data_IF_957000827987
#
_entry.id   IF_957000827987
#
_cell.length_a   1.000
_cell.length_b   1.000
_cell.length_c   1.000
_cell.angle_alpha   90.00
_cell.angle_beta   90.00
_cell.angle_gamma   90.00
#
_symmetry.space_group_name_H-M   'P 1'
#
loop_
_entity.id
_entity.type
_entity.pdbx_description
1 polymer ?
#
# COMPACT_ATOMS: atom_id res chain seq x y z
N UNK A 1 -2.55 16.44 -15.79
CA UNK A 1 -3.42 15.23 -14.85
C UNK A 1 -3.03 14.35 -15.84
N UNK A 2 -1.74 13.29 -15.82
CA UNK A 2 -2.00 11.97 -16.46
C UNK A 2 -3.39 11.00 -15.42
N UNK A 3 -3.78 10.57 -16.22
CA UNK A 3 -4.99 9.76 -15.99
C UNK A 3 -4.73 8.24 -15.46
N UNK A 4 -4.26 8.17 -14.15
CA UNK A 4 -3.73 7.33 -13.73
C UNK A 4 -4.65 5.56 -13.91
N UNK A 5 -6.28 6.28 -14.40
CA UNK A 5 -7.24 4.92 -14.57
C UNK A 5 -6.44 4.63 -16.07
N UNK A 6 -5.80 5.00 -16.77
CA UNK A 6 -5.94 4.68 -18.59
C UNK A 6 -5.19 3.54 -18.16
N UNK A 7 -4.38 3.63 -16.92
CA UNK A 7 -3.24 2.46 -17.09
C UNK A 7 -3.52 0.91 -16.09
N UNK A 8 -4.89 0.98 -15.76
CA UNK A 8 -5.44 -0.12 -15.60
C UNK A 8 -6.88 -0.42 -15.91
N UNK A 9 -6.55 -0.60 -16.95
CA UNK A 9 -7.53 -1.23 -18.13
C UNK A 9 -6.68 -2.59 -18.41
N UNK A 10 -8.00 -3.62 -18.69
CA UNK A 10 -7.48 -4.95 -18.87
C UNK A 10 -7.30 -5.00 -20.49
N UNK A 11 -5.95 -4.68 -21.00
CA UNK A 11 -6.16 -4.06 -22.78
C UNK A 11 -5.62 -5.33 -23.28
N UNK A 12 -4.40 -6.02 -22.23
CA UNK A 12 -3.50 -6.97 -23.21
C UNK A 12 -3.44 -7.83 -22.08
N UNK A 13 -3.13 -9.56 -22.31
CA UNK A 13 -2.49 -10.37 -21.66
C UNK A 13 -1.15 -10.16 -20.94
N UNK A 14 -1.13 -10.47 -20.14
CA UNK A 14 0.75 -10.03 -19.37
C UNK A 14 1.85 -10.82 -20.08
N UNK A 15 2.68 -10.42 -19.75
CA UNK A 15 3.81 -11.59 -20.05
C UNK A 15 4.78 -10.95 -18.76
N UNK A 16 6.11 -11.49 -18.65
CA UNK A 16 6.93 -12.21 -17.34
C UNK A 16 7.45 -10.53 -17.49
N UNK A 17 7.71 -9.93 -18.37
CA UNK A 17 8.49 -7.87 -18.21
C UNK A 17 6.82 -7.59 -17.24
N UNK A 18 5.91 -7.45 -17.60
CA UNK A 18 4.62 -7.16 -17.30
C UNK A 18 4.46 -7.28 -15.61
N UNK A 19 4.71 -8.20 -15.18
CA UNK A 19 4.28 -8.88 -14.18
C UNK A 19 5.72 -8.59 -12.95
N UNK A 20 7.28 -8.59 -13.31
CA UNK A 20 7.95 -8.10 -13.12
C UNK A 20 7.85 -6.73 -12.58
N UNK A 21 7.22 -5.65 -13.68
CA UNK A 21 7.00 -4.05 -13.50
C UNK A 21 5.86 -4.25 -12.41
N UNK A 22 4.83 -4.86 -12.61
CA UNK A 22 3.90 -4.94 -11.43
C UNK A 22 4.61 -4.92 -9.99
N UNK A 23 5.28 -6.32 -9.89
CA UNK A 23 5.56 -6.52 -8.44
C UNK A 23 7.09 -5.40 -8.13
N UNK A 24 7.47 -4.20 -8.72
CA UNK A 24 8.37 -3.26 -8.61
C UNK A 24 7.61 -2.25 -8.09
N UNK A 25 6.54 -1.79 -9.32
CA UNK A 25 5.48 -0.81 -9.44
C UNK A 25 4.83 -0.86 -7.57
N UNK A 26 3.81 -2.33 -7.48
CA UNK A 26 3.44 -2.26 -6.23
C UNK A 26 3.76 -2.25 -5.42
N UNK A 27 5.23 -2.48 -4.85
CA UNK A 27 6.44 -2.72 -3.55
C UNK A 27 6.67 -1.08 -3.89
N UNK A 28 7.05 -0.40 -4.29
CA UNK A 28 7.78 0.97 -4.47
C UNK A 28 6.32 2.12 -3.56
N UNK A 29 5.48 1.68 -5.00
CA UNK A 29 4.49 2.79 -4.90
C UNK A 29 3.64 2.66 -3.22
N UNK A 30 3.40 1.08 -2.89
CA UNK A 30 2.91 0.50 -1.68
C UNK A 30 3.66 1.63 -0.63
N UNK A 31 5.16 0.87 -0.43
CA UNK A 31 6.09 2.11 0.75
C UNK A 31 5.97 3.39 0.41
N UNK A 32 6.10 3.58 -0.20
CA UNK A 32 5.99 5.26 -0.45
C UNK A 32 4.43 5.62 0.12
N UNK A 33 3.38 5.11 -0.19
CA UNK A 33 1.86 5.41 -0.03
C UNK A 33 1.92 5.30 2.07
N UNK A 34 2.44 4.08 2.25
CA UNK A 34 3.07 3.81 3.93
C UNK A 34 3.61 4.74 4.82
N UNK A 35 4.49 5.47 3.76
CA UNK A 35 4.57 6.95 4.60
C UNK A 35 4.15 7.53 4.24
N UNK A 36 3.44 8.18 4.01
CA UNK A 36 2.00 9.15 4.13
C UNK A 36 1.34 9.09 5.04
N UNK A 37 1.45 7.59 5.77
CA UNK A 37 0.88 7.87 7.22
C UNK A 37 1.53 7.88 8.38
N UNK A 38 1.59 8.62 9.18
CA UNK A 38 1.73 9.27 10.30
C UNK A 38 2.27 8.41 11.22
N UNK A 39 1.71 7.62 11.84
CA UNK A 39 1.86 6.27 12.74
C UNK A 39 2.50 5.13 11.96
N UNK A 40 2.70 4.63 10.78
CA UNK A 40 3.79 4.17 10.26
C UNK A 40 5.01 4.65 10.32
N UNK A 41 5.40 5.69 9.88
CA UNK A 41 6.45 6.86 10.49
C UNK A 41 7.02 7.06 11.56
N UNK A 42 6.07 6.90 12.41
CA UNK A 42 6.31 6.62 13.73
C UNK A 42 6.90 5.64 14.66
N UNK A 43 7.17 4.45 13.39
CA UNK A 43 7.78 3.23 13.86
C UNK A 43 9.34 3.15 13.87
N UNK A 44 9.88 2.19 14.67
CA UNK A 44 11.42 1.93 14.42
C UNK A 44 11.25 1.26 12.79
N UNK A 45 12.48 1.75 12.02
CA UNK A 45 12.89 1.55 10.56
C UNK A 45 12.35 0.09 10.61
N UNK A 46 13.08 -0.46 12.09
CA UNK A 46 12.97 -2.54 11.75
C UNK A 46 11.54 -3.01 11.92
N UNK A 47 10.35 -2.43 12.68
CA UNK A 47 9.17 -2.80 12.51
C UNK A 47 8.57 -2.00 11.16
N UNK A 48 8.69 -0.92 10.47
CA UNK A 48 8.56 -0.47 9.18
C UNK A 48 8.89 -1.31 8.28
N UNK A 49 9.88 -2.53 8.34
CA UNK A 49 10.76 -3.17 7.41
C UNK A 49 9.41 -4.56 7.47
N UNK A 50 9.33 -4.83 8.22
CA UNK A 50 8.54 -5.96 8.71
C UNK A 50 7.14 -6.14 8.71
N UNK A 51 6.40 -5.05 8.76
CA UNK A 51 4.98 -4.65 8.47
C UNK A 51 5.21 -4.41 6.51
N UNK A 52 6.03 -3.78 5.64
CA UNK A 52 6.03 -3.67 4.98
C UNK A 52 6.95 -5.54 4.11
N UNK A 53 7.19 -5.90 4.17
CA UNK A 53 7.79 -7.20 3.95
C UNK A 53 6.36 -8.09 4.12
N UNK A 54 5.85 -8.18 5.40
CA UNK A 54 4.60 -9.12 5.59
C UNK A 54 3.33 -9.13 5.16
N UNK A 55 3.22 -7.63 4.53
CA UNK A 55 1.83 -7.21 4.24
C UNK A 55 1.65 -6.62 2.50
N UNK A 56 2.88 -6.56 1.99
CA UNK A 56 2.64 -6.17 0.19
C UNK A 56 2.10 -6.91 -0.59
N UNK A 57 2.25 -8.42 -0.46
CA UNK A 57 1.25 -9.03 -1.39
C UNK A 57 -0.38 -8.57 -0.72
N UNK A 58 -0.74 -8.58 0.22
CA UNK A 58 -1.90 -8.40 0.50
C UNK A 58 -2.56 -7.28 0.50
N UNK A 59 -1.66 -6.19 0.46
CA UNK A 59 -1.87 -4.86 0.61
C UNK A 59 -2.09 -4.24 -1.68
N UNK A 60 -1.05 -5.12 -2.10
CA UNK A 60 -0.82 -5.15 -3.27
C UNK A 60 -1.76 -6.17 -3.65
N UNK A 61 -2.28 -6.81 -3.72
CA UNK A 61 -3.72 -7.86 -4.50
C UNK A 61 -5.05 -6.66 -3.61
N UNK A 62 -5.26 -6.48 -2.80
CA UNK A 62 -6.18 -5.50 -2.68
C UNK A 62 -6.41 -4.49 -3.69
N UNK A 63 -5.27 -3.52 -3.68
CA UNK A 63 -5.43 -3.05 -5.14
C UNK A 63 -5.58 -3.09 -6.04
N UNK A 64 -4.94 -4.26 -6.87
CA UNK A 64 -5.06 -4.44 -8.42
C UNK A 64 -6.29 -5.03 -8.38
N UNK A 65 -7.37 -5.96 -7.39
CA UNK A 65 -8.66 -6.21 -7.28
C UNK A 65 -9.94 -5.52 -7.51
N UNK A 66 -9.09 -4.39 -6.57
CA UNK A 66 -10.25 -2.82 -6.04
C UNK A 66 -10.24 -2.15 -7.46
N UNK A 67 -8.58 -1.94 -8.02
CA UNK A 67 -9.38 -1.40 -9.46
C UNK A 67 -9.87 -2.15 -10.56
N UNK A 68 -9.59 -3.12 -10.60
CA UNK A 68 -10.87 -3.81 -11.26
C UNK A 68 -12.09 -3.99 -11.44
N UNK A 69 -12.41 -3.96 -9.49
CA UNK A 69 -13.89 -3.59 -9.99
C UNK A 69 -14.36 -2.15 -9.93
N UNK A 70 -13.50 -1.22 -9.58
CA UNK A 70 -13.55 0.57 -9.99
C UNK A 70 -13.90 0.46 -11.39
N UNK A 71 -13.84 -0.33 -12.22
CA UNK A 71 -13.72 0.04 -13.77
C UNK A 71 -14.75 -0.92 -14.28
N UNK A 72 -15.55 -1.45 -13.31
CA UNK A 72 -16.59 -2.97 -13.77
C UNK A 72 -15.62 -4.04 -14.92
N UNK A 73 -14.34 -3.99 -14.55
CA UNK A 73 -13.52 -5.18 -15.44
C UNK A 73 -12.99 -6.39 -14.37
N UNK A 74 -13.49 -6.52 -13.16
CA UNK A 74 -13.42 -7.68 -12.49
C UNK A 74 -14.14 -8.99 -12.71
N UNK A 75 -14.96 -8.89 -13.84
CA UNK A 75 -15.09 -10.26 -14.55
C UNK A 75 -14.45 -10.46 -15.69
N UNK A 76 -13.37 -9.39 -16.23
CA UNK A 76 -12.17 -9.59 -17.47
C UNK A 76 -11.01 -10.33 -16.69
N UNK A 77 -10.74 -9.49 -16.10
CA UNK A 77 -9.80 -10.03 -15.09
C UNK A 77 -9.18 -8.88 -14.30
N UNK A 78 -7.51 -9.50 -13.62
CA UNK A 78 -6.98 -8.54 -12.46
C UNK A 78 -5.82 -7.22 -13.21
N UNK A 79 -6.52 -6.43 -13.16
CA UNK A 79 -5.00 -5.47 -14.21
C UNK A 79 -3.78 -5.13 -13.32
N UNK A 80 -2.79 -5.04 -14.31
CA UNK A 80 -1.57 -5.02 -13.56
C UNK A 80 -0.85 -3.33 -13.50
N UNK A 81 -1.72 -2.18 -13.84
CA UNK A 81 -1.35 -0.71 -13.93
C UNK A 81 -0.95 -0.41 -14.79
N UNK A 82 -0.40 -1.42 -15.76
CA UNK A 82 0.40 -0.56 -17.17
C UNK A 82 -0.13 -1.70 -18.74
N UNK A 83 -1.58 -1.15 -18.26
CA UNK A 83 -2.50 -1.94 -19.57
C UNK A 83 -2.57 -3.45 -19.71
N UNK A 84 -2.00 -4.19 -19.09
CA UNK A 84 -1.69 -5.70 -18.67
C UNK A 84 -2.57 -6.12 -18.06
N UNK A 85 -2.97 -7.79 -18.22
CA UNK A 85 -3.86 -7.66 -17.09
C UNK A 85 -3.61 -9.66 -16.89
N UNK A 86 -4.05 -9.95 -15.71
CA UNK A 86 -4.11 -11.94 -15.36
C UNK A 86 -5.72 -12.26 -15.99
N UNK A 87 -5.56 -12.69 -17.34
CA UNK A 87 -7.00 -13.39 -17.16
C UNK A 87 -6.92 -14.70 -16.38
N UNK A 88 -8.48 -14.81 -16.18
CA UNK A 88 -8.90 -16.28 -15.41
C UNK A 88 -10.23 -16.83 -15.97
N UNK A 89 -10.47 -16.22 -17.05
CA UNK A 89 -11.74 -17.42 -18.17
C UNK A 89 -10.68 -18.13 -18.65
N UNK A 90 -11.16 -19.13 -19.19
CA UNK A 90 -10.66 -20.52 -19.44
C UNK A 90 -9.95 -20.26 -21.09
N UNK A 91 -10.80 -19.48 -22.32
CA UNK A 91 -10.59 -19.17 -23.59
C UNK A 91 -8.80 -18.15 -23.54
N UNK A 92 -9.07 -17.19 -22.65
CA UNK A 92 -7.90 -15.97 -22.57
C UNK A 92 -6.78 -16.74 -21.47
N UNK A 93 -7.13 -17.55 -20.71
CA UNK A 93 -5.86 -18.97 -20.09
C UNK A 93 -5.12 -19.25 -21.04
N UNK A 94 -5.83 -19.86 -21.78
CA UNK A 94 -5.46 -20.63 -22.93
C UNK A 94 -3.70 -20.32 -23.36
N UNK A 95 -4.05 -18.34 -23.80
CA UNK A 95 -3.32 -17.87 -24.99
C UNK A 95 -2.22 -17.14 -24.12
N UNK A 96 -2.14 -17.28 -22.48
CA UNK A 96 -1.03 -17.16 -21.46
C UNK A 96 -0.41 -17.76 -21.58
N UNK A 97 1.14 -17.60 -20.70
CA UNK A 97 2.40 -18.29 -21.13
C UNK A 97 1.69 -19.75 -19.78
N UNK A 98 1.86 -21.34 -20.59
CA UNK A 98 1.91 -21.90 -19.68
C UNK A 98 2.91 -21.83 -18.42
N UNK A 99 3.69 -21.14 -17.78
CA UNK A 99 4.14 -21.48 -16.44
C UNK A 99 3.22 -20.38 -15.89
N UNK A 100 2.64 -19.35 -16.25
CA UNK A 100 1.50 -18.42 -15.39
C UNK A 100 0.08 -18.95 -15.90
N UNK A 101 -0.33 -19.85 -16.13
CA UNK A 101 -1.51 -20.51 -16.57
C UNK A 101 -1.72 -21.24 -15.22
N UNK A 102 -1.04 -21.88 -14.85
CA UNK A 102 -1.19 -23.00 -13.81
C UNK A 102 -0.85 -22.05 -12.62
N UNK A 103 -0.37 -20.87 -12.57
CA UNK A 103 0.15 -20.21 -11.23
C UNK A 103 -0.77 -18.66 -11.26
N UNK A 104 -0.73 -17.83 -11.50
CA UNK A 104 -1.14 -16.53 -11.70
C UNK A 104 -2.59 -16.34 -11.98
N UNK A 105 -2.54 -17.49 -13.04
CA UNK A 105 -4.54 -17.88 -13.70
C UNK A 105 -5.32 -18.67 -13.02
N UNK A 106 -4.64 -19.24 -11.63
CA UNK A 106 -5.58 -19.64 -10.88
C UNK A 106 -5.71 -18.97 -9.68
N UNK A 107 -4.39 -18.12 -9.21
CA UNK A 107 -4.56 -17.19 -8.19
C UNK A 107 -5.55 -15.94 -8.73
N UNK A 108 -5.38 -15.21 -9.50
CA UNK A 108 -6.54 -14.02 -10.40
C UNK A 108 -7.69 -15.01 -10.08
N UNK A 109 -8.32 -16.12 -10.58
CA UNK A 109 -9.68 -16.21 -10.28
C UNK A 109 -9.94 -16.68 -8.50
N UNK A 110 -9.12 -17.04 -7.73
CA UNK A 110 -9.39 -17.10 -6.63
C UNK A 110 -9.49 -15.47 -6.11
N UNK A 111 -8.65 -14.91 -6.29
CA UNK A 111 -8.74 -13.42 -5.89
C UNK A 111 -10.13 -12.58 -6.00
N UNK A 112 -10.82 -12.55 -7.04
CA UNK A 112 -11.82 -12.44 -7.87
C UNK A 112 -12.88 -12.98 -7.26
N UNK A 113 -12.93 -14.35 -7.09
CA UNK A 113 -13.90 -14.99 -6.62
C UNK A 113 -14.17 -14.73 -4.65
N UNK A 114 -13.07 -14.34 -4.30
CA UNK A 114 -13.13 -14.45 -2.90
C UNK A 114 -12.80 -12.87 -2.49
N UNK A 115 -12.50 -11.56 -3.39
CA UNK A 115 -12.54 -10.55 -2.71
C UNK A 115 -12.85 -9.76 -4.23
N UNK A 116 -12.69 -9.48 -5.06
CA UNK A 116 -13.49 -8.67 -5.88
C UNK A 116 -14.96 -8.44 -6.02
N UNK A 117 -15.49 -9.90 -6.35
CA UNK A 117 -16.76 -9.89 -6.25
C UNK A 117 -17.81 -9.65 -4.81
N UNK A 118 -16.91 -9.95 -3.42
CA UNK A 118 -17.00 -9.17 -2.45
C UNK A 118 -17.52 -8.31 -2.44
N UNK A 119 -16.20 -7.50 -2.57
CA UNK A 119 -15.88 -6.15 -3.15
C UNK A 119 -17.25 -5.50 -3.63
N UNK A 120 -17.58 -5.72 -4.77
CA UNK A 120 -18.32 -5.34 -5.83
C UNK A 120 -19.95 -5.61 -5.18
N UNK A 121 -20.22 -6.72 -4.65
CA UNK A 121 -21.57 -7.12 -3.89
C UNK A 121 -21.77 -6.04 -2.76
N UNK A 122 -20.61 -5.90 -2.31
CA UNK A 122 -20.90 -4.59 -0.98
C UNK A 122 -21.19 -3.58 -1.22
N UNK A 123 -20.79 -3.02 -2.21
CA UNK A 123 -20.71 -1.42 -3.05
C UNK A 123 -19.68 -0.65 -2.14
N UNK A 124 -18.17 -1.31 -2.05
CA UNK A 124 -17.81 -0.73 -1.24
C UNK A 124 -16.46 0.41 -1.62
N UNK A 125 -16.80 1.36 -0.81
CA UNK A 125 -16.78 2.61 -1.34
C UNK A 125 -15.07 2.75 -1.37
N UNK A 126 -14.68 4.11 -1.81
CA UNK A 126 -13.22 4.88 -1.52
C UNK A 126 -12.78 4.61 -0.10
N UNK A 127 -13.63 5.33 0.85
CA UNK A 127 -13.15 5.65 1.77
C UNK A 127 -12.92 3.80 3.19
N UNK A 128 -13.76 3.51 3.13
CA UNK A 128 -14.39 2.24 3.72
C UNK A 128 -13.11 0.88 2.74
N UNK A 129 -12.74 1.10 1.80
CA UNK A 129 -11.19 0.56 0.62
C UNK A 129 -10.23 1.37 1.57
N UNK A 130 -9.93 2.87 1.65
CA UNK A 130 -8.69 3.21 2.10
C UNK A 130 -8.53 3.13 3.44
N UNK A 131 -9.21 2.61 4.62
CA UNK A 131 -9.52 2.23 5.79
C UNK A 131 -9.20 0.45 5.72
N UNK A 132 -9.90 -0.36 4.95
CA UNK A 132 -9.40 -1.69 4.64
C UNK A 132 -7.77 -1.89 4.67
N UNK A 133 -7.24 -1.04 3.68
CA UNK A 133 -6.12 -0.93 2.81
C UNK A 133 -4.88 -1.06 4.45
N UNK A 134 -5.43 0.19 4.78
CA UNK A 134 -4.38 0.60 5.93
C UNK A 134 -4.82 -0.32 7.20
N UNK A 135 -5.88 -1.06 7.63
CA UNK A 135 -5.95 -2.63 8.47
C UNK A 135 -5.22 -3.74 7.68
N UNK A 136 -4.98 -4.05 6.64
CA UNK A 136 -4.79 -5.15 6.00
C UNK A 136 -2.83 -4.27 5.89
N UNK A 137 -2.51 -3.66 6.29
CA UNK A 137 -0.81 -2.84 5.96
C UNK A 137 -0.72 -3.09 7.59
N UNK A 138 -1.50 -2.74 8.50
CA UNK A 138 -1.10 -2.59 9.36
C UNK A 138 -1.51 -4.02 10.13
N UNK A 139 -1.18 -5.63 10.02
CA UNK A 139 -1.31 -6.66 10.39
C UNK A 139 -0.14 -7.04 10.75
N UNK A 140 -0.09 -7.43 11.83
CA UNK A 140 1.53 -8.29 12.88
C UNK A 140 1.39 -9.49 13.17
N UNK A 141 2.31 -9.68 12.51
CA UNK A 141 2.64 -11.06 13.88
C UNK A 141 3.93 -10.92 15.29
N UNK A 142 4.16 -11.76 16.02
CA UNK A 142 4.90 -11.93 17.24
C UNK A 142 6.65 -11.17 16.44
N UNK A 143 6.98 -10.66 15.36
CA UNK A 143 7.72 -9.84 14.67
C UNK A 143 8.09 -8.38 15.01
N UNK A 144 7.53 -7.97 15.29
CA UNK A 144 7.41 -6.31 15.55
C UNK A 144 8.05 -6.20 17.22
N UNK A 145 8.98 -5.22 17.06
CA UNK A 145 9.14 -4.84 18.47
C UNK A 145 8.07 -4.65 19.60
N UNK A 146 8.68 -4.64 21.16
CA UNK A 146 7.14 -4.72 22.13
C UNK A 146 6.46 -3.72 21.90
N UNK A 147 7.26 -1.82 21.61
CA UNK A 147 6.78 -1.04 21.30
C UNK A 147 5.63 -0.72 20.23
N UNK A 148 6.74 -1.22 18.95
CA UNK A 148 5.80 -1.41 17.46
C UNK A 148 4.62 -2.22 17.65
N UNK A 149 4.49 -3.26 18.40
CA UNK A 149 2.99 -4.14 18.92
C UNK A 149 1.78 -3.09 19.86
N UNK A 150 2.34 -2.51 20.44
CA UNK A 150 1.30 -1.88 21.21
C UNK A 150 1.01 -0.21 20.13
N UNK A 151 1.78 0.25 19.56
CA UNK A 151 1.70 1.33 18.75
C UNK A 151 0.80 0.81 17.53
N UNK A 152 0.93 -0.43 16.86
CA UNK A 152 0.21 -1.06 15.92
C UNK A 152 -1.20 -1.51 15.93
N UNK A 153 -1.25 -2.00 17.53
CA UNK A 153 -2.14 -2.35 17.98
C UNK A 153 -3.14 -1.21 18.41
N UNK A 154 -3.07 -0.38 18.53
CA UNK A 154 -3.85 1.24 19.03
C UNK A 154 -4.47 1.76 18.01
N UNK A 155 -3.62 1.96 16.89
CA UNK A 155 -3.65 2.59 15.45
C UNK A 155 -4.55 1.61 14.99
N UNK A 156 -4.75 -0.05 14.63
CA UNK A 156 -5.56 -0.93 14.06
C UNK A 156 -7.20 -0.40 15.12
N UNK A 157 -7.06 -0.12 16.68
CA UNK A 157 -8.10 -0.15 17.01
C UNK A 157 -8.96 1.59 16.33
N UNK A 158 -8.00 2.62 16.30
CA UNK A 158 -8.75 3.95 15.65
C UNK A 158 -9.28 3.41 14.15
N UNK A 159 -8.48 2.69 13.49
CA UNK A 159 -8.88 2.74 12.21
C UNK A 159 -10.34 1.47 12.06
N UNK A 160 -10.59 0.72 13.13
CA UNK A 160 -11.68 0.10 13.06
C UNK A 160 -12.70 1.11 13.59
N UNK A 161 -12.31 1.65 14.13
CA UNK A 161 -13.60 3.02 14.83
C UNK A 161 -14.17 3.66 13.94
N UNK A 162 -13.09 4.52 13.00
CA UNK A 162 -13.35 4.70 11.99
C UNK A 162 -13.77 3.98 10.70
N UNK A 163 -13.87 2.85 10.72
CA UNK A 163 -14.09 2.09 9.49
C UNK A 163 -15.79 2.17 10.09
N UNK A 164 -16.30 1.74 11.19
CA UNK A 164 -17.58 1.36 11.79
C UNK A 164 -18.39 3.02 11.50
N UNK A 165 -17.53 3.96 12.37
CA UNK A 165 -18.38 5.37 12.47
C UNK A 165 -18.26 6.00 10.87
N UNK A 166 -17.85 5.16 9.41
CA UNK A 166 -18.40 5.86 8.31
C UNK A 166 -19.23 4.52 7.85
N UNK A 167 -19.43 3.23 7.94
CA UNK A 167 -20.48 2.63 7.81
C UNK A 167 -21.52 3.12 8.46
N UNK A 168 -21.45 3.58 9.58
CA UNK A 168 -23.18 4.49 10.39
C UNK A 168 -23.22 5.88 9.97
N UNK A 169 -22.50 6.01 9.61
CA UNK A 169 -22.84 7.63 8.50
C UNK A 169 -23.43 7.49 6.60
N UNK A 170 -22.85 6.53 6.15
CA UNK A 170 -23.27 5.81 4.90
C UNK A 170 -24.54 4.94 4.95
N UNK A 171 -24.66 4.31 5.91
CA UNK A 171 -25.79 3.23 5.98
C UNK A 171 -26.96 3.67 7.12
N UNK A 172 -27.35 4.97 7.45
CA UNK A 172 -28.01 5.29 8.56
C UNK A 172 -29.47 4.60 8.42
N UNK A 173 -29.88 3.57 7.13
CA UNK A 173 -30.89 2.71 7.66
C UNK A 173 -30.63 1.72 7.96
N UNK A 174 -29.37 0.98 8.46
CA UNK A 174 -29.41 -0.27 8.84
C UNK A 174 -29.35 -0.30 10.33
N UNK A 175 -29.54 -1.49 10.66
CA UNK A 175 -29.91 -1.88 12.48
C UNK A 175 -28.12 -1.79 12.76
N UNK A 176 -28.23 -1.43 14.22
CA UNK A 176 -26.75 -1.87 14.44
C UNK A 176 -26.02 -3.06 14.61
N UNK A 177 -26.98 -3.84 13.92
CA UNK A 177 -26.58 -5.39 13.44
C UNK A 177 -26.07 -5.65 12.69
N UNK A 178 -26.82 -4.76 11.10
CA UNK A 178 -26.43 -5.17 10.08
C UNK A 178 -25.13 -4.21 9.76
N UNK A 179 -25.08 -2.87 10.20
CA UNK A 179 -23.74 -2.57 10.18
C UNK A 179 -22.54 -2.95 11.11
N UNK A 180 -22.74 -4.06 11.85
CA UNK A 180 -21.52 -4.44 12.46
C UNK A 180 -21.31 -6.25 11.48
N UNK A 181 -22.71 -6.23 10.88
CA UNK A 181 -21.83 -7.43 10.01
C UNK A 181 -21.26 -6.96 8.74
N UNK A 182 -21.75 -5.85 8.23
CA UNK A 182 -20.72 -5.31 7.51
C UNK A 182 -19.41 -5.24 7.92
N UNK A 183 -19.32 -4.56 8.88
CA UNK A 183 -17.66 -4.32 9.29
C UNK A 183 -17.10 -5.51 9.58
N UNK A 184 -18.18 -6.60 9.81
CA UNK A 184 -17.06 -7.73 10.05
C UNK A 184 -16.83 -8.27 8.06
N UNK A 185 -17.61 -8.29 7.50
CA UNK A 185 -17.38 -8.62 6.07
C UNK A 185 -16.60 -8.21 5.29
N UNK A 186 -16.13 -6.75 5.72
CA UNK A 186 -15.16 -6.19 5.33
C UNK A 186 -14.30 -6.53 5.56
N UNK A 187 -13.63 -7.12 7.36
CA UNK A 187 -12.72 -7.25 7.66
C UNK A 187 -12.44 -9.01 7.61
N UNK A 188 -13.08 -9.35 7.03
CA UNK A 188 -12.88 -10.93 6.53
C UNK A 188 -12.52 -10.93 5.26
N UNK A 189 -12.02 -9.90 4.40
CA UNK A 189 -11.44 -9.88 3.18
C UNK A 189 -10.28 -10.03 3.51
N UNK A 190 -9.56 -9.33 4.75
CA UNK A 190 -7.97 -9.65 5.06
C UNK A 190 -7.26 -11.07 4.82
N UNK A 191 -8.04 -11.77 5.78
CA UNK A 191 -8.01 -13.36 5.75
C UNK A 191 -7.84 -14.18 4.19
N UNK A 192 -9.18 -13.56 3.95
CA UNK A 192 -9.11 -14.15 2.08
C UNK A 192 -7.98 -13.38 1.86
N UNK A 193 -7.05 -12.12 1.75
CA UNK A 193 -6.12 -11.71 0.47
C UNK A 193 -4.65 -12.00 1.77
N UNK A 194 -4.58 -12.65 2.59
CA UNK A 194 -3.62 -13.15 3.03
C UNK A 194 -2.87 -14.61 2.63
N UNK A 195 -4.57 -15.32 2.56
CA UNK A 195 -3.95 -16.60 1.64
C UNK A 195 -3.82 -16.48 -0.15
N UNK A 196 -4.44 -15.66 -0.27
CA UNK A 196 -4.14 -15.30 -1.93
C UNK A 196 -2.42 -15.21 -1.71
N UNK A 197 -1.76 -13.98 -0.98
CA UNK A 197 -0.78 -13.70 -0.57
C UNK A 197 0.61 -15.16 -0.15
N UNK A 198 -0.61 -15.88 0.66
CA UNK A 198 0.16 -17.64 0.33
C UNK A 198 0.69 -17.93 -0.60
N UNK A 199 -0.57 -18.42 -1.26
CA UNK A 199 -0.40 -19.00 -2.42
C UNK A 199 0.04 -18.66 -3.59
N UNK A 200 0.70 -17.29 -4.03
CA UNK A 200 1.21 -16.04 -4.53
C UNK A 200 3.22 -16.84 -3.65
N UNK A 201 2.94 -17.07 -2.76
CA UNK A 201 4.67 -17.43 -2.24
C UNK A 201 4.78 -18.38 -2.54
N UNK A 202 3.87 -19.65 -2.93
CA UNK A 202 4.18 -20.94 -3.09
C UNK A 202 4.57 -21.04 -4.52
N UNK A 203 3.91 -19.94 -5.35
CA UNK A 203 3.89 -20.14 -6.22
C UNK A 203 5.14 -19.84 -7.07
N UNK A 204 5.85 -18.66 -6.16
CA UNK A 204 7.18 -17.72 -6.50
C UNK A 204 8.57 -19.24 -6.23
N UNK A 205 8.08 -19.96 -4.95
CA UNK A 205 8.77 -20.86 -4.95
C UNK A 205 9.27 -22.37 -5.39
N UNK A 206 8.45 -22.64 -6.31
CA UNK A 206 7.63 -23.43 -7.21
C UNK A 206 8.57 -23.35 -8.60
N UNK A 207 9.11 -22.05 -9.44
CA UNK A 207 9.60 -21.40 -10.46
C UNK A 207 10.82 -22.00 -10.19
N UNK A 208 11.80 -22.52 -10.88
CA UNK A 208 13.17 -22.41 -10.83
C UNK A 208 13.52 -20.98 -10.55
N UNK A 209 14.02 -20.49 -9.36
CA UNK A 209 14.43 -19.71 -9.70
C UNK A 209 15.60 -18.82 -10.37
N UNK A 210 15.23 -17.83 -11.63
CA UNK A 210 15.91 -17.37 -11.74
C UNK A 210 16.22 -15.57 -11.27
N UNK A 211 17.06 -15.87 -10.25
CA UNK A 211 17.51 -14.80 -9.61
C UNK A 211 18.69 -14.18 -10.62
N UNK A 212 19.08 -15.22 -11.46
CA UNK A 212 20.31 -14.45 -12.83
C UNK A 212 19.77 -13.08 -13.61
N UNK A 213 18.38 -12.95 -13.45
CA UNK A 213 18.05 -11.80 -14.12
C UNK A 213 17.81 -10.32 -13.18
N UNK A 214 17.83 -10.13 -12.13
CA UNK A 214 17.44 -9.41 -11.26
C UNK A 214 19.06 -8.66 -10.62
N UNK A 215 20.14 -9.54 -10.77
CA UNK A 215 21.05 -9.19 -10.59
C UNK A 215 22.40 -9.11 -11.53
N UNK A 216 21.65 -9.13 -13.00
CA UNK A 216 22.32 -9.20 -14.04
C UNK A 216 22.51 -7.83 -15.16
N UNK A 217 21.43 -6.94 -14.39
CA UNK A 217 21.90 -5.23 -14.55
C UNK A 217 23.04 -4.99 -13.70
N UNK A 218 24.21 -5.39 -14.04
CA UNK A 218 25.13 -4.77 -13.85
C UNK A 218 25.88 -4.19 -14.82
N UNK A 219 25.55 -3.15 -14.74
CA UNK A 219 26.22 -1.92 -15.41
C UNK A 219 26.48 -1.53 -16.93
N UNK A 220 25.52 -2.18 -17.73
CA UNK A 220 25.81 -1.45 -19.17
C UNK A 220 24.60 -1.29 -20.07
N UNK A 221 23.31 -1.88 -19.32
CA UNK A 221 21.89 -1.50 -20.11
C UNK A 221 21.43 -0.62 -19.59
N UNK A 222 21.51 0.11 -18.33
CA UNK A 222 20.35 1.23 -18.15
C UNK A 222 19.65 1.54 -19.29
N UNK A 223 18.15 1.59 -19.26
CA UNK A 223 17.15 2.14 -20.59
C UNK A 223 17.21 3.45 -19.81
N UNK A 224 17.68 4.61 -20.33
CA UNK A 224 17.52 5.82 -19.58
C UNK A 224 16.26 6.60 -19.16
N UNK A 225 16.55 6.51 -17.88
CA UNK A 225 15.31 6.88 -16.84
C UNK A 225 14.69 7.87 -17.91
N UNK A 226 13.32 7.29 -17.66
CA UNK A 226 12.35 8.60 -18.17
C UNK A 226 12.39 9.67 -17.34
N UNK A 227 13.18 11.05 -18.32
CA UNK A 227 13.13 12.21 -17.10
C UNK A 227 12.58 12.38 -16.15
N UNK A 228 13.13 11.87 -14.69
CA UNK A 228 12.20 13.05 -14.04
C UNK A 228 11.94 14.47 -14.11
N UNK A 229 10.41 14.67 -14.21
CA UNK A 229 10.21 16.20 -14.07
C UNK A 229 11.14 16.94 -13.05
N UNK A 230 11.88 18.02 -13.58
CA UNK A 230 12.60 19.45 -12.80
C UNK A 230 11.13 20.07 -12.22
N UNK A 231 11.10 19.23 -10.84
CA UNK A 231 10.17 20.42 -10.11
C UNK A 231 11.32 21.93 -9.66
N UNK A 232 10.78 22.89 -9.63
CA UNK A 232 11.20 24.01 -9.25
C UNK A 232 12.31 24.13 -8.07
N UNK A 233 13.58 24.31 -8.40
CA UNK A 233 14.09 24.41 -6.82
C UNK A 233 13.82 25.33 -6.18
N UNK A 234 13.20 25.27 -4.68
CA UNK A 234 13.27 26.02 -3.59
C UNK A 234 14.58 26.64 -3.68
N UNK A 235 14.85 27.64 -3.57
CA UNK A 235 16.31 28.50 -3.54
C UNK A 235 15.98 28.68 -1.46
N UNK A 236 16.71 27.16 -0.98
CA UNK A 236 17.47 28.26 0.05
C UNK A 236 18.50 29.19 -0.11
N UNK A 237 17.89 30.23 0.64
CA UNK A 237 18.71 30.98 0.38
C UNK A 237 20.38 30.85 1.58
N UNK A 238 21.13 31.96 0.65
CA UNK A 238 22.59 31.82 1.26
C UNK A 238 22.52 32.29 2.77
N UNK A 239 23.69 32.07 3.58
CA UNK A 239 24.34 32.34 4.36
C UNK A 239 25.68 32.29 4.49
N UNK A 240 26.64 33.24 4.08
CA UNK A 240 28.24 32.99 3.95
C UNK A 240 28.66 32.89 5.10
N UNK A 241 29.88 32.15 4.81
CA UNK A 241 31.72 31.86 5.37
C UNK A 241 31.80 31.92 6.99
N UNK A 242 32.07 30.85 7.44
CA UNK A 242 33.17 31.11 8.28
C UNK A 242 34.51 31.65 7.96
N UNK A 243 35.25 32.26 9.27
CA UNK A 243 36.46 32.22 9.39
C UNK A 243 36.66 31.62 10.89
N UNK A 244 37.87 30.72 11.20
CA UNK A 244 38.13 30.63 12.15
C UNK A 244 39.53 31.07 12.71
N UNK A 245 40.41 31.12 14.60
CA UNK A 245 38.99 30.86 15.38
C UNK A 245 40.62 32.11 16.39
N UNK A 246 39.91 32.78 17.17
CA UNK A 246 40.54 33.46 18.92
C UNK A 246 40.31 33.72 19.61
N UNK A 247 40.70 32.97 20.69
CA UNK A 247 40.19 33.16 22.35
C UNK A 247 41.30 34.42 22.86
N UNK A 248 41.13 35.22 23.88
CA UNK A 248 40.25 34.68 25.29
C UNK A 248 39.40 35.56 25.95
N UNK A 249 39.04 35.53 27.00
CA UNK A 249 38.17 36.25 28.19
C UNK A 249 36.97 36.31 28.92
N UNK A 250 36.34 35.57 29.60
CA UNK A 250 35.66 36.08 30.67
C UNK A 250 34.68 37.06 30.87
N UNK A 251 33.15 36.50 31.20
CA UNK A 251 32.42 37.07 32.08
C UNK A 251 31.44 36.65 32.61
N UNK A 252 31.14 35.80 33.87
CA UNK A 252 30.44 35.85 34.39
C UNK A 252 28.41 35.71 34.39
N UNK A 253 28.31 34.65 35.04
CA UNK A 253 26.89 34.18 35.73
C UNK A 253 25.51 34.57 34.76
N UNK A 254 24.18 33.72 36.18
CA UNK A 254 23.56 33.03 35.32
C UNK A 254 21.90 33.24 36.19
N UNK A 255 20.69 33.74 35.88
CA UNK A 255 19.20 33.29 36.04
C UNK A 255 18.67 33.17 34.91
N UNK A 256 17.34 32.93 34.91
CA UNK A 256 16.52 32.38 36.15
C UNK A 256 15.20 31.64 35.52
N UNK A 257 14.82 30.48 35.82
CA UNK A 257 13.65 29.57 35.07
C UNK A 257 12.49 30.67 35.32
N UNK A 258 11.49 30.37 34.48
CA UNK A 258 9.83 30.21 34.24
C UNK A 258 8.98 31.00 33.36
N UNK A 259 8.24 30.54 32.38
CA UNK A 259 7.33 30.54 32.28
C UNK A 259 6.48 29.81 31.32
N UNK A 260 5.66 29.00 31.67
CA UNK A 260 4.51 28.45 31.19
C UNK A 260 3.71 29.42 30.10
N UNK A 261 3.30 28.98 28.57
CA UNK A 261 2.11 29.36 28.79
C UNK A 261 1.34 28.21 27.78
N UNK A 262 -0.30 28.47 27.63
CA UNK A 262 -1.05 26.99 27.67
C UNK A 262 -1.53 27.11 25.88
N UNK A 263 -1.74 26.10 25.77
CA UNK A 263 -2.85 25.50 24.28
C UNK A 263 -3.91 26.37 23.93
N UNK A 264 -3.87 26.81 22.88
CA UNK A 264 -5.34 27.55 22.07
C UNK A 264 -5.73 26.23 21.09
N UNK A 265 -7.32 26.24 21.30
CA UNK A 265 -7.66 25.42 20.63
C UNK A 265 -8.64 26.18 19.32
N UNK A 266 -8.35 26.38 18.07
CA UNK A 266 -9.33 27.47 17.33
C UNK A 266 -9.99 26.36 16.26
N UNK A 267 -11.24 25.89 16.37
CA UNK A 267 -12.41 25.62 15.87
C UNK A 267 -12.59 26.85 14.30
N UNK A 268 -12.51 25.86 13.17
CA UNK A 268 -13.11 26.92 11.97
C UNK A 268 -14.18 26.09 11.04
N UNK A 269 -15.30 26.31 11.28
CA UNK A 269 -16.50 25.98 10.33
C UNK A 269 -16.97 27.87 9.89
N UNK A 270 -16.47 27.43 8.93
CA UNK A 270 -17.67 28.73 8.02
C UNK A 270 -17.71 28.30 6.32
#
# INVERSE_FOLDING_TARGET
>A
DIDMYTYYHCDRIMNAKDLNHCYYFAFHLLFEWAHIIPEFRALAQSDQMVLSRQNCSTVGWLHFVYRSVLLDQERIGVPLGNGSYIPYDAGELATMDPQYQSTYGKLAKKLVDMVGIPIREMDLDWEEYSLLKAIAMFQFDNELSLEGQRAVLDFRHHLNSALIAHIEKRFPHMSPAERCMRCFHLTALIPALMQIGHLESQFAQQQPFQIATLTSVTESDAPSAPILYDLPSVNAAEDPTTPSPTNPQQNEKPEDHSRQHPIVIVDARS
#
